data_IF_638404997823
#
_entry.id   IF_638404997823
#
_cell.length_a   1.000
_cell.length_b   1.000
_cell.length_c   1.000
_cell.angle_alpha   90.00
_cell.angle_beta   90.00
_cell.angle_gamma   90.00
#
_symmetry.space_group_name_H-M   'P 1'
#
loop_
_entity.id
_entity.type
_entity.pdbx_description
1 polymer ?
#
# COMPACT_ATOMS: atom_id res chain seq x y z
N UNK A 1 12.00 4.87 22.66
CA UNK A 1 12.83 6.14 22.74
C UNK A 1 11.80 7.18 21.99
N UNK A 2 12.34 8.38 21.93
CA UNK A 2 11.55 9.42 21.34
C UNK A 2 11.99 9.29 20.03
N UNK A 3 11.15 9.10 18.60
CA UNK A 3 11.91 9.63 17.46
C UNK A 3 12.15 10.39 17.05
N UNK A 4 11.92 11.74 17.81
CA UNK A 4 12.07 12.99 17.23
C UNK A 4 12.30 14.27 18.23
N UNK A 5 12.55 15.10 18.25
CA UNK A 5 12.69 16.19 19.00
C UNK A 5 11.41 17.34 18.67
N UNK A 6 11.38 18.05 20.19
CA UNK A 6 10.08 19.03 19.80
C UNK A 6 10.93 20.08 19.25
N UNK A 7 11.68 20.60 18.91
CA UNK A 7 12.44 21.54 18.33
C UNK A 7 12.65 21.36 16.70
N UNK A 8 12.97 19.81 16.39
CA UNK A 8 12.58 19.34 14.62
C UNK A 8 11.25 19.78 14.46
N UNK A 9 10.28 19.06 15.29
CA UNK A 9 8.70 19.74 14.80
C UNK A 9 8.60 21.31 14.77
N UNK A 10 9.26 21.66 16.01
CA UNK A 10 9.15 23.38 15.69
C UNK A 10 9.40 23.72 14.48
N UNK A 11 10.70 23.66 14.20
CA UNK A 11 11.48 24.30 12.81
C UNK A 11 10.97 23.67 12.00
N UNK A 12 10.36 22.48 11.42
CA UNK A 12 9.39 21.96 10.19
C UNK A 12 7.90 22.78 10.42
N UNK A 13 7.23 23.47 11.09
CA UNK A 13 6.14 23.84 11.24
C UNK A 13 5.04 23.23 11.65
N UNK A 14 4.80 21.81 12.34
CA UNK A 14 4.16 20.86 12.50
C UNK A 14 3.11 21.26 13.48
N UNK A 15 3.40 22.27 14.33
CA UNK A 15 2.33 22.98 15.07
C UNK A 15 1.55 24.08 14.53
N UNK A 16 1.42 24.33 13.17
CA UNK A 16 0.29 25.54 12.88
C UNK A 16 -0.54 24.44 12.57
N UNK A 17 -1.83 24.61 13.06
CA UNK A 17 -3.08 24.48 12.58
C UNK A 17 -3.82 25.28 11.57
N UNK A 18 -5.42 25.51 11.51
CA UNK A 18 -6.25 25.87 10.83
C UNK A 18 -6.84 27.26 11.64
N UNK A 19 -7.33 28.23 10.51
CA UNK A 19 -8.25 29.08 11.70
C UNK A 19 -9.31 28.64 12.35
N UNK A 20 -9.37 29.51 13.36
CA UNK A 20 -10.57 29.25 14.02
C UNK A 20 -12.00 28.51 13.99
N UNK A 21 -12.40 29.16 13.15
CA UNK A 21 -14.01 29.19 12.03
C UNK A 21 -13.88 27.47 11.65
N UNK A 22 -12.67 27.33 11.18
CA UNK A 22 -12.45 25.84 10.34
C UNK A 22 -12.25 24.68 11.28
N UNK A 23 -12.07 24.70 12.54
CA UNK A 23 -11.66 23.72 13.21
C UNK A 23 -13.01 22.89 13.81
N UNK A 24 -12.36 21.58 14.21
CA UNK A 24 -13.58 20.89 14.73
C UNK A 24 -12.90 20.67 15.98
N UNK A 25 -14.35 20.61 17.06
CA UNK A 25 -14.45 20.65 18.52
C UNK A 25 -13.77 19.35 19.27
N UNK A 26 -13.59 18.20 17.87
CA UNK A 26 -13.02 16.42 18.44
C UNK A 26 -11.51 16.74 18.32
N UNK A 27 -11.24 17.82 17.71
CA UNK A 27 -9.81 18.07 18.24
C UNK A 27 -9.17 19.16 19.55
N UNK A 28 -9.72 19.72 20.12
CA UNK A 28 -9.48 20.32 21.25
C UNK A 28 -8.83 19.70 22.55
N UNK A 29 -8.44 18.83 22.65
CA UNK A 29 -7.34 17.93 23.04
C UNK A 29 -6.27 17.62 22.81
N UNK A 30 -6.34 17.91 21.53
CA UNK A 30 -4.52 18.19 20.60
C UNK A 30 -4.41 19.77 20.30
N UNK A 31 -4.94 20.71 20.75
CA UNK A 31 -4.92 22.13 20.71
C UNK A 31 -3.89 22.93 21.64
N UNK A 32 -3.19 23.42 21.87
CA UNK A 32 -2.83 23.95 23.19
C UNK A 32 -3.13 25.45 22.78
N UNK A 33 -3.40 26.14 22.22
CA UNK A 33 -3.36 27.68 22.17
C UNK A 33 -4.36 28.07 20.94
N UNK A 34 -4.42 29.54 21.09
CA UNK A 34 -4.89 29.93 19.57
C UNK A 34 -3.97 31.29 19.57
N UNK A 35 -3.75 31.90 18.76
CA UNK A 35 -2.62 32.77 18.40
C UNK A 35 -2.85 33.42 17.25
N UNK A 36 -3.41 34.68 17.18
CA UNK A 36 -3.37 35.63 15.67
C UNK A 36 -4.66 34.75 14.91
N UNK A 37 -6.05 34.11 15.87
CA UNK A 37 -6.70 33.48 14.91
C UNK A 37 -6.53 32.01 14.43
N UNK A 38 -4.95 31.99 14.31
CA UNK A 38 -4.55 30.33 14.29
C UNK A 38 -4.40 29.18 15.08
N UNK A 39 -4.97 28.06 15.51
CA UNK A 39 -4.87 26.97 16.20
C UNK A 39 -3.09 26.69 16.41
N UNK A 40 -2.90 26.32 17.43
CA UNK A 40 -1.30 26.22 18.18
C UNK A 40 -1.50 24.49 18.17
N UNK A 41 -0.98 23.22 17.69
CA UNK A 41 -1.38 22.50 17.96
C UNK A 41 0.18 21.71 19.08
N UNK A 42 -0.61 21.23 20.24
CA UNK A 42 0.39 20.40 21.11
C UNK A 42 1.84 19.34 20.60
N UNK A 43 2.53 19.95 20.38
CA UNK A 43 3.94 19.11 20.12
C UNK A 43 3.95 18.19 20.97
N UNK A 44 4.06 18.22 22.18
CA UNK A 44 4.40 17.07 23.26
C UNK A 44 2.93 15.78 22.51
N UNK A 45 1.98 16.35 22.60
CA UNK A 45 0.94 15.15 22.28
C UNK A 45 1.55 14.41 20.93
N UNK A 46 2.03 15.33 19.96
CA UNK A 46 2.35 15.14 18.49
C UNK A 46 3.72 13.63 18.67
N UNK A 47 4.53 14.11 19.71
CA UNK A 47 5.84 13.15 19.86
C UNK A 47 5.08 12.01 20.49
N UNK A 48 4.60 11.59 21.41
CA UNK A 48 3.71 10.50 22.04
C UNK A 48 3.51 9.57 21.19
N UNK A 49 2.44 10.69 20.16
CA UNK A 49 1.22 10.13 18.97
C UNK A 49 2.15 9.31 17.72
N UNK A 50 3.23 9.95 17.91
CA UNK A 50 3.91 9.87 16.42
C UNK A 50 4.78 8.33 16.89
N UNK A 51 5.67 8.44 18.01
CA UNK A 51 5.79 7.25 18.67
C UNK A 51 4.80 6.02 18.25
N UNK A 52 3.67 6.16 19.04
CA UNK A 52 2.81 4.84 19.45
C UNK A 52 2.50 4.68 17.51
N UNK A 53 2.20 5.44 17.07
CA UNK A 53 1.92 5.43 15.40
C UNK A 53 3.06 4.57 14.80
N UNK A 54 4.54 4.76 15.08
CA UNK A 54 5.39 4.70 14.46
C UNK A 54 5.98 3.26 14.81
N UNK A 55 5.88 2.70 16.17
CA UNK A 55 6.03 1.12 17.21
C UNK A 55 5.17 0.22 16.36
N UNK A 56 4.08 0.54 16.13
CA UNK A 56 2.99 -0.11 15.57
C UNK A 56 2.93 -0.14 13.98
N UNK A 57 3.26 0.92 12.79
CA UNK A 57 4.00 0.21 11.70
C UNK A 57 5.00 0.01 11.45
N UNK A 58 5.89 -0.30 12.49
CA UNK A 58 7.40 -1.07 12.59
C UNK A 58 6.81 -2.36 12.61
N UNK A 59 6.04 -2.21 13.31
CA UNK A 59 5.51 -4.51 14.15
C UNK A 59 4.84 -5.13 12.65
N UNK A 60 4.24 -3.82 12.34
CA UNK A 60 3.07 -4.38 10.86
C UNK A 60 4.10 -4.55 10.17
N UNK A 61 5.15 -4.15 9.29
CA UNK A 61 5.94 -3.69 8.73
C UNK A 61 6.84 -5.32 8.73
N UNK A 62 7.56 -5.27 10.12
CA UNK A 62 7.75 -6.49 11.11
C UNK A 62 7.49 -8.38 10.25
N UNK A 63 6.25 -8.25 10.47
CA UNK A 63 5.55 -8.91 9.92
C UNK A 63 5.16 -9.33 8.32
N UNK A 64 5.60 -8.37 7.71
CA UNK A 64 5.67 -8.71 6.30
C UNK A 64 4.64 -8.24 5.65
N UNK A 65 3.89 -7.61 6.34
CA UNK A 65 2.59 -7.09 6.29
C UNK A 65 2.48 -5.47 5.08
N UNK A 66 1.87 -5.25 3.77
CA UNK A 66 2.08 -3.94 3.72
C UNK A 66 0.85 -2.98 4.01
N UNK A 67 1.67 -1.83 4.12
CA UNK A 67 0.90 -0.10 4.32
C UNK A 67 0.81 0.43 3.26
N UNK A 68 -0.26 1.01 3.27
CA UNK A 68 -0.58 1.57 2.05
C UNK A 68 -0.63 3.09 2.28
N UNK A 69 0.48 3.80 2.05
CA UNK A 69 -0.15 5.68 2.10
C UNK A 69 -0.79 6.12 1.09
N UNK A 70 -1.49 7.16 1.60
CA UNK A 70 -2.84 7.83 0.79
C UNK A 70 -2.54 9.53 0.79
N UNK A 71 -2.03 9.86 0.17
CA UNK A 71 -2.36 11.49 -0.07
C UNK A 71 -2.31 12.33 -1.55
N UNK A 72 -3.53 12.89 -1.59
CA UNK A 72 -3.41 13.59 -2.53
C UNK A 72 -2.97 15.21 -3.07
N UNK A 73 -2.66 15.53 -1.91
CA UNK A 73 -2.71 17.24 -1.67
C UNK A 73 -1.59 17.44 -2.23
N UNK A 74 -1.58 18.68 -3.24
CA UNK A 74 -0.32 18.60 -3.58
C UNK A 74 1.15 18.76 -3.09
N UNK A 75 1.46 19.27 -2.10
CA UNK A 75 2.05 19.50 -1.22
C UNK A 75 3.05 18.26 -0.51
N UNK A 76 2.27 16.93 -0.86
CA UNK A 76 2.31 15.55 -0.05
C UNK A 76 2.96 14.89 -1.43
N UNK A 77 1.91 14.69 -2.29
CA UNK A 77 2.46 14.09 -3.57
C UNK A 77 3.95 13.33 -3.85
N UNK A 78 4.86 14.61 -4.03
CA UNK A 78 5.80 14.06 -4.15
C UNK A 78 7.00 13.69 -2.94
N UNK A 79 6.33 13.55 -2.12
CA UNK A 79 6.93 13.66 -0.69
C UNK A 79 6.92 12.49 -0.57
N UNK A 80 5.38 11.57 -0.69
CA UNK A 80 4.94 10.68 -0.08
C UNK A 80 5.58 9.82 -1.30
N UNK A 81 5.53 10.22 -2.50
CA UNK A 81 5.81 9.07 -3.71
C UNK A 81 7.64 9.02 -3.34
N UNK A 82 8.08 9.55 -3.35
CA UNK A 82 9.38 9.40 -3.47
C UNK A 82 9.97 8.48 -1.85
N UNK A 83 9.74 9.14 -0.56
CA UNK A 83 9.93 8.35 0.37
C UNK A 83 9.41 6.82 0.81
N UNK A 84 8.38 6.79 0.62
CA UNK A 84 7.45 5.54 0.58
C UNK A 84 8.45 4.47 -0.52
N UNK A 85 8.42 5.16 -1.94
CA UNK A 85 8.92 4.22 -2.80
C UNK A 85 9.99 3.54 -2.35
N UNK A 86 10.90 4.21 -1.82
CA UNK A 86 12.38 4.10 -1.25
C UNK A 86 12.37 2.64 -0.13
N UNK A 87 11.80 2.71 0.87
CA UNK A 87 10.97 1.97 1.31
C UNK A 87 10.04 0.64 0.80
N UNK A 88 9.76 0.41 -0.42
CA UNK A 88 8.79 -0.55 -1.22
C UNK A 88 7.86 -0.51 -0.63
N UNK A 89 7.05 0.12 0.07
CA UNK A 89 5.74 0.10 0.22
C UNK A 89 4.84 1.06 -1.14
N UNK A 90 3.44 0.28 -1.02
CA UNK A 90 2.00 0.96 -1.69
C UNK A 90 1.92 2.60 -1.64
N UNK A 91 1.65 3.05 -2.42
CA UNK A 91 1.04 4.41 -2.32
C UNK A 91 -0.03 5.19 -3.11
N UNK A 92 -0.78 5.98 -2.81
CA UNK A 92 -1.67 6.59 -3.59
C UNK A 92 -1.69 8.02 -3.58
N UNK A 93 -1.18 8.97 -4.74
CA UNK A 93 -0.57 10.20 -4.39
C UNK A 93 -1.68 10.65 -5.62
N UNK A 94 -2.49 10.73 -6.59
CA UNK A 94 -3.51 11.02 -7.46
C UNK A 94 -4.58 11.64 -6.98
N UNK A 95 -5.57 10.28 -7.20
CA UNK A 95 -7.08 10.32 -6.81
C UNK A 95 -7.13 9.20 -6.26
N UNK A 96 -8.06 9.40 -5.15
CA UNK A 96 -8.96 8.04 -4.19
C UNK A 96 -10.18 8.01 -4.91
N UNK A 97 -9.99 6.96 -5.85
CA UNK A 97 -11.31 5.90 -6.94
C UNK A 97 -11.97 5.14 -5.57
N UNK A 98 -13.17 5.82 -5.72
CA UNK A 98 -14.09 5.52 -4.17
C UNK A 98 -14.15 3.67 -4.67
N UNK A 99 -14.23 2.86 -3.34
CA UNK A 99 -14.26 1.41 -3.84
C UNK A 99 -12.79 1.09 -3.87
N UNK A 100 -11.64 1.88 -3.52
CA UNK A 100 -10.56 1.36 -3.95
C UNK A 100 -10.02 0.02 -3.07
N UNK A 101 -10.58 -0.51 -1.62
CA UNK A 101 -10.52 -0.93 -0.52
C UNK A 101 -11.51 -1.79 -0.75
N UNK A 102 -12.73 -1.22 -1.15
CA UNK A 102 -13.61 -2.17 -0.85
C UNK A 102 -14.47 -2.69 -1.64
N UNK A 103 -14.16 -2.63 -3.10
CA UNK A 103 -14.10 -3.40 -4.31
C UNK A 103 -12.87 -3.83 -5.17
N UNK A 104 -12.14 -4.20 -4.04
CA UNK A 104 -10.46 -4.47 -4.40
C UNK A 104 -10.47 -5.56 -5.41
N UNK A 105 -11.33 -6.65 -5.55
CA UNK A 105 -11.31 -7.17 -7.16
C UNK A 105 -11.69 -6.54 -8.57
N UNK A 106 -12.43 -5.52 -8.40
CA UNK A 106 -12.45 -4.45 -9.27
C UNK A 106 -11.07 -3.96 -10.03
N UNK A 107 -10.32 -3.21 -8.73
CA UNK A 107 -9.22 -2.60 -8.72
C UNK A 107 -8.18 -3.11 -9.40
N UNK A 108 -8.09 -4.14 -9.16
CA UNK A 108 -7.17 -5.34 -9.38
C UNK A 108 -7.32 -5.96 -11.06
N UNK A 109 -8.64 -5.88 -11.69
CA UNK A 109 -8.54 -5.90 -12.84
C UNK A 109 -7.92 -5.09 -13.84
N UNK A 110 -8.65 -3.56 -13.24
CA UNK A 110 -7.70 -2.69 -13.80
C UNK A 110 -5.95 -2.69 -13.76
N UNK A 111 -5.70 -2.99 -12.77
CA UNK A 111 -4.20 -3.32 -12.71
C UNK A 111 -3.82 -4.53 -13.80
N UNK A 112 -4.66 -5.40 -13.69
CA UNK A 112 -4.13 -6.60 -14.62
C UNK A 112 -4.26 -6.01 -16.08
N UNK A 113 -5.06 -5.23 -16.00
CA UNK A 113 -5.56 -4.35 -17.65
C UNK A 113 -4.07 -3.44 -18.06
N UNK A 114 -3.53 -2.96 -17.32
CA UNK A 114 -2.57 -2.33 -17.31
C UNK A 114 -0.97 -3.41 -18.02
N UNK A 115 -1.03 -4.55 -16.92
CA UNK A 115 0.18 -5.76 -17.16
C UNK A 115 -0.44 -5.88 -18.67
N UNK A 116 -1.79 -6.31 -19.04
CA UNK A 116 -1.92 -7.36 -20.24
C UNK A 116 -1.27 -5.90 -21.28
N UNK A 117 -1.58 -4.44 -21.59
CA UNK A 117 -0.91 -3.56 -22.28
C UNK A 117 0.76 -3.45 -22.23
N UNK A 118 0.81 -3.64 -20.91
CA UNK A 118 2.87 -3.80 -21.38
C UNK A 118 3.07 -5.36 -22.06
N UNK A 119 2.26 -6.66 -21.73
CA UNK A 119 2.70 -7.29 -22.83
C UNK A 119 2.25 -7.21 -24.28
N UNK A 120 0.90 -6.47 -24.59
CA UNK A 120 0.99 -6.22 -26.10
C UNK A 120 2.03 -5.52 -26.65
N UNK A 121 2.91 -4.56 -26.03
CA UNK A 121 4.25 -3.81 -26.15
C UNK A 121 5.20 -4.50 -26.94
N UNK A 122 5.45 -5.71 -25.65
CA UNK A 122 6.42 -6.49 -26.04
C UNK A 122 6.15 -7.80 -27.16
N UNK A 123 5.31 -7.92 -26.97
CA UNK A 123 4.44 -9.07 -28.22
C UNK A 123 4.26 -8.59 -29.39
N UNK A 124 4.37 -7.70 -29.90
CA UNK A 124 4.55 -7.02 -31.72
C UNK A 124 2.92 -7.29 -32.04
N UNK A 125 1.87 -7.47 -30.41
CA UNK A 125 0.31 -6.67 -31.02
C UNK A 125 0.21 -5.71 -31.18
N UNK A 126 0.71 -4.03 -30.92
CA UNK A 126 0.47 -3.21 -30.93
C UNK A 126 1.22 -2.89 -32.89
N UNK A 127 1.71 -3.80 -33.68
CA UNK A 127 1.71 -3.58 -34.89
C UNK A 127 0.26 -3.57 -36.06
N UNK A 128 -0.49 -4.47 -35.26
CA UNK A 128 -1.47 -4.35 -35.79
C UNK A 128 -2.90 -3.74 -36.10
N UNK A 129 -2.22 -2.79 -35.17
CA UNK A 129 -3.62 -1.72 -34.71
C UNK A 129 -3.25 -0.10 -35.58
N UNK A 130 -4.52 0.45 -35.46
CA UNK A 130 -4.23 1.72 -36.29
C UNK A 130 -3.38 2.88 -35.55
N UNK A 131 -2.81 3.75 -35.84
CA UNK A 131 -2.04 4.97 -35.04
C UNK A 131 -3.04 5.32 -33.68
N UNK A 132 -4.01 5.53 -34.03
CA UNK A 132 -5.62 6.23 -33.12
C UNK A 132 -6.04 5.03 -31.97
N UNK A 133 -5.85 3.58 -32.86
CA UNK A 133 -6.14 2.84 -31.14
C UNK A 133 -4.73 2.78 -30.52
N UNK A 134 -3.35 2.85 -30.97
CA UNK A 134 -1.85 2.39 -30.06
C UNK A 134 -1.70 3.76 -29.37
N UNK A 135 -2.32 5.09 -30.07
CA UNK A 135 -2.15 6.38 -29.19
C UNK A 135 -3.78 6.17 -27.87
N UNK A 136 -4.93 5.61 -27.88
CA UNK A 136 -5.74 5.41 -26.81
C UNK A 136 -4.93 4.36 -25.80
N UNK A 137 -4.77 3.26 -26.07
CA UNK A 137 -4.12 2.37 -25.29
C UNK A 137 -2.53 2.74 -24.60
N UNK A 138 -1.55 3.70 -25.63
CA UNK A 138 -0.90 4.59 -24.56
C UNK A 138 -1.62 5.32 -23.05
N UNK A 139 -2.35 6.38 -23.76
CA UNK A 139 -2.93 7.33 -22.87
C UNK A 139 -3.76 6.65 -21.60
N UNK A 140 -4.09 5.50 -21.96
CA UNK A 140 -4.51 4.62 -21.07
C UNK A 140 -3.88 4.00 -20.58
N UNK A 141 -2.64 3.52 -20.62
CA UNK A 141 -1.70 3.52 -20.04
C UNK A 141 -0.97 3.90 -19.21
N UNK A 142 -0.62 5.51 -19.31
CA UNK A 142 -0.14 6.01 -18.97
C UNK A 142 -0.88 6.62 -17.73
N UNK A 143 -2.21 6.57 -18.08
CA UNK A 143 -3.42 6.69 -16.55
C UNK A 143 -2.91 5.97 -16.00
N UNK A 144 -3.20 4.70 -16.28
CA UNK A 144 -3.12 3.43 -15.56
C UNK A 144 -1.87 3.71 -14.60
N UNK A 145 -0.94 3.97 -15.00
CA UNK A 145 0.21 4.12 -14.73
C UNK A 145 0.76 5.27 -12.93
N UNK A 146 -0.07 6.15 -13.74
CA UNK A 146 -0.63 7.23 -12.75
C UNK A 146 -1.28 7.34 -11.96
N UNK A 147 -2.05 6.58 -11.85
CA UNK A 147 -3.01 6.17 -10.58
C UNK A 147 -3.15 4.88 -9.86
N UNK A 148 -2.42 3.91 -10.38
CA UNK A 148 -2.20 2.33 -9.91
C UNK A 148 -0.70 1.70 -10.18
N UNK A 149 0.03 2.65 -10.63
CA UNK A 149 1.45 1.80 -10.65
C UNK A 149 2.05 1.93 -9.39
N UNK A 150 1.96 2.17 -8.45
CA UNK A 150 2.52 1.42 -7.11
C UNK A 150 1.94 0.81 -6.27
N UNK A 151 1.13 0.20 -6.81
CA UNK A 151 -0.15 -0.67 -6.18
C UNK A 151 0.12 -2.07 -7.26
N UNK A 152 0.71 -2.45 -8.29
CA UNK A 152 0.99 -2.88 -8.95
C UNK A 152 0.99 -4.37 -8.38
N UNK A 153 1.93 -4.46 -7.78
CA UNK A 153 2.43 -5.45 -6.85
C UNK A 153 1.32 -5.68 -5.45
N UNK A 154 0.43 -5.09 -5.41
CA UNK A 154 -0.92 -5.46 -4.30
C UNK A 154 -1.37 -6.53 -4.36
N UNK A 155 -1.05 -7.70 -4.54
CA UNK A 155 -2.45 -8.63 -4.32
C UNK A 155 -3.61 -8.96 -3.64
N UNK A 156 -2.88 -8.81 -2.63
CA UNK A 156 -3.82 -8.26 -1.01
C UNK A 156 -4.25 -7.18 -0.66
N UNK A 157 -5.54 -7.09 0.40
CA UNK A 157 -5.49 -5.90 0.85
C UNK A 157 -4.55 -5.21 1.57
N UNK A 158 -4.26 -4.01 1.64
CA UNK A 158 -3.68 -3.70 3.00
C UNK A 158 -3.91 -3.75 4.51
N UNK A 159 -2.28 -4.19 4.85
CA UNK A 159 -3.01 -4.46 6.43
C UNK A 159 -3.54 -3.34 7.13
N UNK A 160 -2.90 -2.29 7.03
CA UNK A 160 -2.73 -0.90 7.62
C UNK A 160 -2.83 0.31 6.18
N UNK A 161 -3.54 1.44 6.46
CA UNK A 161 -3.45 2.61 5.82
C UNK A 161 -2.63 3.96 6.79
N UNK A 162 -2.03 4.58 5.89
CA UNK A 162 -1.66 5.93 6.53
C UNK A 162 -1.95 6.74 5.33
N UNK A 163 -2.65 8.17 6.16
CA UNK A 163 -3.28 9.04 5.25
C UNK A 163 -2.46 10.52 5.81
N UNK A 164 -2.31 11.08 4.68
CA UNK A 164 -2.17 12.92 5.02
C UNK A 164 -3.62 13.61 4.33
N UNK A 165 -3.70 14.37 5.33
CA UNK A 165 -5.15 15.12 5.30
C UNK A 165 -6.53 14.39 5.66
N UNK A 166 -7.05 14.26 6.37
CA UNK A 166 -8.71 12.96 6.73
C UNK A 166 -9.35 13.98 5.74
N UNK A 167 -9.66 15.00 6.20
CA UNK A 167 -10.86 15.70 5.49
C UNK A 167 -11.06 15.31 3.98
N UNK A 168 -9.38 15.58 3.09
CA UNK A 168 -9.34 15.83 1.78
C UNK A 168 -9.58 14.06 1.16
N UNK A 169 -8.90 12.85 2.11
CA UNK A 169 -9.12 11.62 2.07
C UNK A 169 -10.35 10.77 2.66
N UNK A 170 -11.63 11.53 3.05
CA UNK A 170 -12.58 10.89 3.62
C UNK A 170 -13.28 9.60 3.44
N UNK A 171 -12.88 9.41 2.12
CA UNK A 171 -13.59 8.40 1.50
C UNK A 171 -12.54 6.82 1.42
N UNK A 172 -11.02 7.67 1.71
CA UNK A 172 -10.10 6.05 1.95
C UNK A 172 -10.37 5.82 3.46
N UNK A 173 -10.38 6.88 4.76
CA UNK A 173 -10.75 6.52 5.91
C UNK A 173 -12.22 5.70 6.15
N UNK A 174 -13.15 6.21 5.58
CA UNK A 174 -14.58 5.04 5.92
C UNK A 174 -14.52 3.87 5.06
N UNK A 175 -13.86 3.93 3.98
CA UNK A 175 -13.80 2.08 3.14
C UNK A 175 -12.84 1.31 4.11
N UNK A 176 -12.02 1.87 4.62
CA UNK A 176 -10.45 1.29 5.68
C UNK A 176 -11.50 0.70 6.99
N UNK A 177 -12.20 1.99 7.59
CA UNK A 177 -13.06 1.31 8.75
C UNK A 177 -14.09 0.06 8.67
N UNK A 178 -14.87 1.00 7.28
CA UNK A 178 -15.49 -0.56 6.88
C UNK A 178 -15.33 -2.03 6.90
N UNK A 179 -13.97 -2.03 6.47
CA UNK A 179 -13.33 -3.27 6.99
C UNK A 179 -12.34 -3.79 7.79
N UNK A 180 -12.45 -2.78 8.33
CA UNK A 180 -12.11 -2.92 9.90
C UNK A 180 -10.00 -2.98 9.67
N UNK A 181 -9.48 -2.36 8.53
CA UNK A 181 -8.41 -2.12 8.37
C UNK A 181 -8.10 -1.10 9.25
N UNK A 182 -6.96 -0.79 10.48
CA UNK A 182 -6.21 0.15 10.83
C UNK A 182 -5.80 1.36 9.94
N UNK A 183 -6.40 2.84 10.71
CA UNK A 183 -6.07 3.81 10.14
C UNK A 183 -4.94 4.81 11.01
N UNK A 184 -3.83 4.80 9.80
CA UNK A 184 -3.37 6.18 10.69
C UNK A 184 -2.90 6.99 10.15
N UNK A 185 -3.27 8.59 10.48
CA UNK A 185 -3.17 9.74 9.78
C UNK A 185 -2.49 10.77 10.31
N UNK A 186 -2.24 11.87 9.83
CA UNK A 186 -2.06 13.25 9.92
C UNK A 186 -3.41 13.98 10.33
N UNK A 187 -3.59 14.39 11.39
CA UNK A 187 -4.84 15.21 11.68
C UNK A 187 -4.55 16.77 12.07
N UNK A 188 -5.00 17.69 11.01
CA UNK A 188 -5.16 18.76 11.59
C UNK A 188 -6.14 18.98 12.62
N UNK A 189 -6.46 20.07 13.04
CA UNK A 189 -7.21 21.35 14.02
C UNK A 189 -8.56 21.19 12.97
N UNK A 190 -8.60 20.99 12.04
CA UNK A 190 -10.00 21.09 11.37
C UNK A 190 -10.67 19.49 11.18
N UNK A 191 -9.68 18.39 11.30
CA UNK A 191 -9.79 16.82 10.89
C UNK A 191 -10.59 16.70 12.45
N UNK A 192 -11.25 15.21 12.18
CA UNK A 192 -12.02 14.95 13.34
C UNK A 192 -11.14 13.40 13.48
N UNK A 193 -10.21 13.73 14.46
CA UNK A 193 -9.57 12.07 15.26
C UNK A 193 -10.32 11.40 15.38
N UNK A 194 -11.96 11.26 15.63
CA UNK A 194 -12.58 10.14 16.43
C UNK A 194 -12.97 8.61 16.03
N UNK A 195 -12.10 8.42 14.13
CA UNK A 195 -12.05 7.76 13.27
C UNK A 195 -11.10 6.86 12.77
N UNK A 196 -9.97 7.70 13.90
CA UNK A 196 -8.54 7.54 13.22
C UNK A 196 -8.38 6.50 14.31
N UNK A 197 -7.21 5.30 14.28
CA UNK A 197 -6.52 4.38 15.18
C UNK A 197 -5.68 5.13 16.15
N UNK A 198 -4.54 5.53 14.99
CA UNK A 198 -3.14 6.53 15.34
C UNK A 198 -3.55 7.22 14.92
N UNK A 199 -3.97 8.77 15.47
CA UNK A 199 -4.15 9.75 15.08
C UNK A 199 -2.66 10.38 15.53
N UNK A 200 -1.80 11.24 14.26
CA UNK A 200 -1.07 12.27 14.59
C UNK A 200 -0.99 13.70 14.62
N UNK A 201 -1.56 14.57 15.43
CA UNK A 201 -1.34 15.74 15.60
C UNK A 201 -0.70 16.57 14.95
N UNK A 202 -0.97 16.95 13.64
CA UNK A 202 -0.04 17.84 12.49
C UNK A 202 -0.40 18.63 11.41
N UNK A 203 0.48 19.27 11.19
CA UNK A 203 -0.39 20.91 10.28
C UNK A 203 0.14 19.74 8.82
N UNK A 204 -0.69 19.56 8.12
CA UNK A 204 -0.74 18.61 7.20
C UNK A 204 -0.83 19.78 5.52
N UNK A 205 -0.75 21.26 5.73
CA UNK A 205 -0.49 21.98 4.90
C UNK A 205 1.05 21.93 4.30
N UNK A 206 2.00 21.96 5.44
CA UNK A 206 2.90 22.69 5.20
C UNK A 206 3.93 21.71 4.54
N UNK A 207 4.71 21.20 3.62
CA UNK A 207 5.51 20.50 2.44
C UNK A 207 6.74 19.80 3.62
N UNK A 208 7.11 20.32 4.74
CA UNK A 208 8.22 20.46 5.56
C UNK A 208 8.22 19.56 6.37
N UNK A 209 6.16 19.78 7.16
CA UNK A 209 5.91 19.32 8.12
C UNK A 209 5.52 17.81 7.55
N UNK A 210 4.56 17.40 6.45
CA UNK A 210 4.47 16.20 5.82
C UNK A 210 5.93 15.12 5.88
N UNK A 211 6.58 16.13 5.10
CA UNK A 211 8.34 15.52 5.06
C UNK A 211 8.91 15.22 5.84
N UNK A 212 8.94 15.40 6.94
CA UNK A 212 9.34 14.76 8.74
C UNK A 212 8.61 13.73 9.35
N UNK A 213 7.04 13.39 9.09
CA UNK A 213 6.47 12.89 10.03
C UNK A 213 6.49 11.70 8.94
N UNK A 214 6.10 11.64 7.24
CA UNK A 214 6.57 10.86 6.66
C UNK A 214 8.14 10.39 6.94
N UNK A 215 8.99 10.67 6.93
CA UNK A 215 10.59 10.43 7.05
C UNK A 215 10.36 9.32 8.66
N UNK A 216 10.15 10.06 9.52
CA UNK A 216 10.09 9.76 10.45
C UNK A 216 9.04 7.67 10.37
N UNK A 217 8.25 7.88 10.23
CA UNK A 217 7.36 6.87 9.62
C UNK A 217 8.19 5.72 8.67
N UNK A 218 8.42 6.21 7.46
CA UNK A 218 9.29 5.43 6.72
C UNK A 218 10.16 4.78 7.49
N UNK A 219 10.97 5.81 8.32
CA UNK A 219 12.29 4.61 9.30
C UNK A 219 12.06 3.97 9.73
N UNK A 220 10.75 4.25 10.88
CA UNK A 220 10.34 3.15 11.57
C UNK A 220 9.92 1.35 11.13
N UNK A 221 9.68 1.55 9.43
CA UNK A 221 8.84 0.49 8.72
C UNK A 221 10.44 -0.18 8.20
N UNK A 222 11.22 0.59 7.70
CA UNK A 222 12.47 0.30 7.43
C UNK A 222 13.20 -0.28 8.54
N UNK A 223 12.94 0.00 9.68
CA UNK A 223 13.94 -0.94 10.93
C UNK A 223 12.93 -1.88 11.17
N UNK A 224 11.82 -2.18 11.09
CA UNK A 224 10.61 -3.34 11.20
C UNK A 224 11.24 -4.42 9.36
N UNK A 225 11.23 -4.18 8.86
CA UNK A 225 12.00 -4.92 7.25
C UNK A 225 13.17 -5.20 7.84
N UNK A 226 14.40 -4.45 8.20
CA UNK A 226 15.75 -5.16 8.25
C UNK A 226 15.34 -5.98 9.57
N UNK A 227 14.78 -5.71 10.96
CA UNK A 227 14.61 -6.64 11.74
C UNK A 227 14.05 -8.14 11.33
N UNK A 228 12.86 -8.05 10.72
CA UNK A 228 12.36 -8.61 9.36
C UNK A 228 13.41 -9.96 8.96
N UNK A 229 14.42 -9.71 8.43
CA UNK A 229 15.41 -9.25 7.58
C UNK A 229 16.48 -10.56 8.20
N UNK A 230 17.19 -9.91 9.43
CA UNK A 230 17.94 -10.55 10.15
C UNK A 230 16.58 -11.73 11.12
N UNK A 231 16.28 -12.06 11.75
CA UNK A 231 15.30 -13.10 11.77
C UNK A 231 15.26 -14.10 11.16
N UNK A 232 14.70 -13.75 9.60
CA UNK A 232 14.95 -14.98 8.64
C UNK A 232 16.49 -15.31 8.48
N UNK A 233 17.37 -14.43 8.26
CA UNK A 233 18.74 -15.26 8.20
C UNK A 233 19.04 -16.21 9.26
N UNK A 234 18.66 -15.37 11.10
CA UNK A 234 19.15 -16.38 12.18
C UNK A 234 18.73 -17.87 11.84
N UNK A 235 17.49 -17.56 11.71
CA UNK A 235 16.25 -19.29 11.04
C UNK A 235 17.12 -20.04 10.35
N UNK A 236 17.62 -19.66 8.76
CA UNK A 236 18.27 -19.96 7.67
C UNK A 236 19.59 -20.66 8.81
N UNK A 237 20.48 -19.96 9.38
CA UNK A 237 21.51 -20.08 9.77
C UNK A 237 21.39 -21.56 10.82
N UNK A 238 20.53 -21.37 11.31
CA UNK A 238 20.19 -22.63 12.43
C UNK A 238 19.41 -23.86 11.94
N UNK A 239 19.00 -24.00 10.55
CA UNK A 239 18.92 -25.10 9.84
C UNK A 239 19.86 -25.83 8.52
N UNK A 240 20.87 -25.12 9.04
CA UNK A 240 22.51 -25.93 8.33
C UNK A 240 22.63 -27.77 8.98
N UNK A 241 22.23 -28.10 8.37
CA UNK A 241 22.50 -29.87 8.91
C UNK A 241 23.97 -29.99 9.68
N UNK A 242 24.30 -30.57 11.02
CA UNK A 242 25.03 -31.58 11.45
C UNK A 242 25.10 -32.79 10.93
N UNK A 243 25.25 -33.07 9.34
CA UNK A 243 25.66 -34.24 8.85
C UNK A 243 26.91 -34.30 8.48
N UNK A 244 27.87 -34.34 9.83
CA UNK A 244 29.01 -34.72 9.91
C UNK A 244 29.48 -35.71 10.89
N UNK A 245 28.97 -36.51 11.16
CA UNK A 245 30.00 -37.57 11.62
C UNK A 245 28.72 -39.17 11.68
N UNK A 246 28.62 -39.89 10.71
CA UNK A 246 28.99 -41.38 10.98
C UNK A 246 29.48 -41.67 9.29
N UNK A 247 29.95 -42.21 8.75
CA UNK A 247 30.48 -42.38 7.96
C UNK A 247 31.37 -43.63 8.90
N UNK A 248 31.65 -44.99 9.06
CA UNK A 248 32.15 -45.92 9.08
C UNK A 248 31.44 -47.69 8.98
N UNK A 249 31.83 -48.08 8.61
CA UNK A 249 31.86 -49.83 8.69
C UNK A 249 30.10 -50.14 8.14
N UNK A 250 29.87 -50.79 6.89
CA UNK A 250 30.10 -52.39 6.84
C UNK A 250 29.31 -52.69 5.18
N UNK A 251 30.75 -52.82 4.31
CA UNK A 251 30.70 -53.68 3.90
C UNK A 251 30.31 -55.00 4.14
N UNK A 252 29.30 -55.55 3.59
CA UNK A 252 29.01 -57.28 3.11
C UNK A 252 27.68 -57.01 1.79
N UNK A 253 28.28 -57.53 1.22
CA UNK A 253 27.13 -59.18 -0.64
C UNK A 253 26.06 -58.36 -1.00
N UNK A 254 26.34 -58.19 -2.27
CA UNK A 254 25.29 -58.64 -3.10
C UNK A 254 24.75 -59.84 -3.68
N UNK A 255 23.76 -60.15 -3.14
CA UNK A 255 22.86 -61.16 -3.97
C UNK A 255 21.92 -60.47 -5.04
N UNK A 256 21.68 -61.35 -6.06
CA UNK A 256 20.61 -60.79 -6.90
C UNK A 256 19.24 -61.57 -6.57
N UNK A 257 18.18 -61.13 -6.60
CA UNK A 257 17.05 -61.84 -7.69
C UNK A 257 16.18 -61.56 -8.07
N UNK A 258 15.80 -61.80 -9.63
CA UNK A 258 15.04 -61.20 -10.68
C UNK A 258 12.94 -61.66 -10.11
N UNK A 259 12.54 -60.22 -10.83
CA UNK A 259 10.93 -60.56 -10.67
C UNK A 259 10.27 -59.25 -10.60
N UNK A 260 9.63 -58.38 -12.11
CA UNK A 260 8.53 -58.82 -13.05
C UNK A 260 7.39 -58.14 -11.70
N UNK A 261 6.42 -57.11 -12.03
CA UNK A 261 5.43 -56.65 -12.61
C UNK A 261 5.18 -55.07 -13.59
N UNK A 262 4.73 -55.40 -14.53
CA UNK A 262 4.02 -54.01 -14.87
C UNK A 262 2.45 -53.90 -14.28
N UNK A 263 2.24 -52.40 -13.65
CA UNK A 263 0.91 -51.96 -14.17
C UNK A 263 0.95 -50.50 -14.60
N UNK A 264 0.70 -50.13 -15.53
CA UNK A 264 -0.18 -48.39 -15.83
C UNK A 264 -1.15 -48.27 -15.44
N UNK A 265 -1.55 -46.76 -15.44
CA UNK A 265 -3.17 -46.17 -15.62
C UNK A 265 -3.10 -45.05 -14.38
N UNK A 266 -3.53 -44.00 -14.56
CA UNK A 266 -4.27 -43.23 -15.42
C UNK A 266 -3.66 -41.36 -15.38
N UNK A 267 -3.84 -41.13 -16.57
CA UNK A 267 -3.88 -39.79 -16.87
C UNK A 267 -5.35 -39.56 -16.60
N UNK A 268 -6.06 -38.30 -15.86
CA UNK A 268 -7.32 -37.58 -15.63
C UNK A 268 -6.97 -36.15 -16.01
N UNK A 269 -6.91 -35.18 -17.26
CA UNK A 269 -6.53 -33.68 -17.87
C UNK A 269 -7.91 -33.62 -17.95
N UNK A 270 -8.39 -32.66 -17.05
CA UNK A 270 -9.88 -32.07 -17.64
C UNK A 270 -9.54 -30.71 -17.59
N UNK A 271 -10.22 -30.74 -19.48
CA UNK A 271 -10.25 -29.29 -20.08
C UNK A 271 -11.82 -29.16 -20.08
N UNK A 272 -12.11 -27.84 -19.25
CA UNK A 272 -12.75 -26.54 -19.67
C UNK A 272 -12.99 -25.83 -20.69
N UNK A 273 -13.92 -26.18 -21.69
CA UNK A 273 -13.82 -25.28 -23.04
C UNK A 273 -15.26 -24.32 -22.46
N UNK A 274 -15.25 -23.13 -21.75
CA UNK A 274 -16.23 -21.66 -22.72
C UNK A 274 -16.37 -21.77 -23.88
N UNK A 275 -17.66 -21.98 -24.12
CA UNK A 275 -18.70 -21.47 -25.05
C UNK A 275 -18.91 -20.26 -24.81
N UNK A 276 -18.69 -19.42 -26.45
CA UNK A 276 -18.73 -17.75 -25.98
C UNK A 276 -19.81 -17.58 -27.12
N UNK A 277 -21.38 -17.62 -26.25
CA UNK A 277 -22.52 -17.26 -27.21
C UNK A 277 -22.51 -15.81 -27.70
N UNK A 278 -22.46 -15.19 -28.95
CA UNK A 278 -22.86 -13.90 -29.92
C UNK A 278 -23.98 -14.19 -29.77
N UNK A 279 -25.13 -12.99 -29.60
CA UNK A 279 -26.05 -12.77 -30.10
C UNK A 279 -25.89 -10.83 -30.38
N UNK A 280 -26.89 -10.80 -31.51
CA UNK A 280 -26.23 -9.85 -32.28
C UNK A 280 -27.81 -8.99 -31.53
N UNK A 281 -27.37 -7.60 -31.63
CA UNK A 281 -28.12 -6.51 -31.04
C UNK A 281 -27.76 -5.81 -32.36
N UNK A 282 -29.22 -5.96 -33.47
CA UNK A 282 -29.70 -5.27 -34.57
C UNK A 282 -30.30 -4.25 -33.49
N UNK A 283 -29.96 -2.69 -33.88
CA UNK A 283 -31.48 -2.09 -33.31
C UNK A 283 -31.13 -0.65 -34.85
N UNK A 284 -32.41 -0.79 -35.59
CA UNK A 284 -32.81 -0.02 -36.37
C UNK A 284 -32.80 1.12 -36.04
N UNK A 285 -32.51 2.41 -36.59
CA UNK A 285 -33.31 3.47 -37.08
C UNK A 285 -35.00 3.69 -37.01
N UNK A 286 -35.47 4.27 -36.24
CA UNK A 286 -36.41 5.49 -36.48
C UNK A 286 -36.90 6.64 -36.03
N UNK A 287 -36.67 7.59 -36.96
CA UNK A 287 -37.18 8.74 -37.22
C UNK A 287 -38.67 9.53 -36.50
N UNK A 288 -39.21 10.06 -35.50
CA UNK A 288 -40.16 10.94 -35.59
C UNK A 288 -40.64 11.71 -34.64
N UNK A 289 -40.81 12.96 -34.93
CA UNK A 289 -41.21 13.81 -33.90
C UNK A 289 -40.83 14.24 -32.75
#
# INVERSE_FOLDING_TARGET
>A
MSRTTFKELLDAGVHFGHQKRKWNPAMAPYIFMERGGIHVIDLEKTIVKLDEAADAMKSIAKSGKKILFVATKKQAKEIVSEKVKAVNMPYVTERWPGGMLTNFPTIRKAVKKMGLIDKMATDGTFDNLSKREKLQIIRQRAKLEKNLGSIADLTRLPSAIFVVDVCKEQIAVKEAKRLGIPVFAMVDTNSDPSNIDFPIPANDDASKSISLIVDILCKAIEEGLNERKMDKDKESEQEEPKSGRRRIARNVEVSKYDGVEEEEVEEDDEDEEEVIDQSEDNDSEEENE
#
